data_IF_720663155972
#
_entry.id   IF_720663155972
#
_cell.length_a   1.000
_cell.length_b   1.000
_cell.length_c   1.000
_cell.angle_alpha   90.00
_cell.angle_beta   90.00
_cell.angle_gamma   90.00
#
_symmetry.space_group_name_H-M   'P 1'
#
loop_
_entity.id
_entity.type
_entity.pdbx_description
1 polymer ?
#
# COMPACT_ATOMS: atom_id res chain seq x y z
N UNK A 1 10.37 75.09 23.51
CA UNK A 1 9.20 74.76 22.94
C UNK A 1 9.16 73.67 21.84
N UNK A 2 10.59 73.83 21.01
CA UNK A 2 11.37 73.21 19.98
C UNK A 2 11.25 71.86 20.61
N UNK A 3 11.80 71.24 21.74
CA UNK A 3 11.94 69.90 22.24
C UNK A 3 11.17 69.16 22.27
N UNK A 4 9.72 69.43 22.52
CA UNK A 4 9.01 68.29 22.87
C UNK A 4 8.32 67.90 21.65
N UNK A 5 8.33 68.46 20.56
CA UNK A 5 7.67 68.11 19.00
C UNK A 5 9.06 67.13 18.22
N UNK A 6 9.96 67.14 18.77
CA UNK A 6 11.53 65.94 18.70
C UNK A 6 11.12 64.96 18.81
N UNK A 7 10.42 65.14 19.91
CA UNK A 7 10.29 63.35 21.10
C UNK A 7 9.25 62.80 20.63
N UNK A 8 7.93 63.76 20.59
CA UNK A 8 6.40 62.69 19.75
C UNK A 8 6.86 62.53 18.06
N UNK A 9 8.29 63.19 17.47
CA UNK A 9 8.58 62.67 15.79
C UNK A 9 9.57 61.34 16.12
N UNK A 10 9.94 61.51 17.19
CA UNK A 10 11.15 60.08 17.46
C UNK A 10 10.35 58.98 17.88
N UNK A 11 8.99 58.99 19.19
CA UNK A 11 8.09 58.20 18.98
C UNK A 11 7.10 57.57 17.75
N UNK A 12 6.89 58.48 17.22
CA UNK A 12 6.15 58.16 16.04
C UNK A 12 6.81 57.29 14.85
N UNK A 13 8.21 57.26 14.74
CA UNK A 13 8.81 56.28 13.94
C UNK A 13 9.38 55.04 14.97
N UNK A 14 9.20 54.87 15.79
CA UNK A 14 9.77 53.26 16.64
C UNK A 14 8.23 52.58 16.22
N UNK A 15 6.93 53.00 16.23
CA UNK A 15 5.57 52.05 16.18
C UNK A 15 5.80 51.59 14.45
N UNK A 16 6.47 52.19 13.38
CA UNK A 16 5.97 51.97 12.25
C UNK A 16 7.05 50.28 11.71
N UNK A 17 7.41 49.79 12.66
CA UNK A 17 8.26 48.57 12.22
C UNK A 17 7.82 47.14 13.21
N UNK A 18 6.77 47.25 13.63
CA UNK A 18 6.11 46.14 13.65
C UNK A 18 5.37 45.39 12.74
N UNK A 19 6.12 44.58 12.48
CA UNK A 19 5.52 43.40 10.95
C UNK A 19 4.81 42.24 11.73
N UNK A 20 3.82 42.01 11.75
CA UNK A 20 2.99 41.30 12.65
C UNK A 20 3.30 40.08 11.54
N UNK A 21 4.06 39.50 12.27
CA UNK A 21 4.20 38.05 11.83
C UNK A 21 3.18 37.18 12.24
N UNK A 22 2.77 37.29 10.53
CA UNK A 22 1.61 35.99 10.10
C UNK A 22 2.65 34.93 10.85
N UNK A 23 2.06 34.00 11.91
CA UNK A 23 2.22 32.64 12.05
C UNK A 23 1.68 32.02 11.16
N UNK A 24 2.08 31.64 9.68
CA UNK A 24 1.13 30.69 9.09
C UNK A 24 1.48 29.56 9.79
N UNK A 25 0.19 29.21 10.60
CA UNK A 25 -0.07 27.74 11.30
C UNK A 25 0.18 26.65 10.32
N UNK A 26 1.36 26.01 9.30
CA UNK A 26 0.87 25.33 8.97
C UNK A 26 0.10 23.99 8.99
N UNK A 27 -0.92 23.89 8.57
CA UNK A 27 -1.82 22.68 8.63
C UNK A 27 -1.07 21.68 8.03
N UNK A 28 -0.41 20.88 9.55
CA UNK A 28 0.32 19.55 8.52
C UNK A 28 -0.58 19.03 7.64
N UNK A 29 -1.07 19.08 6.40
CA UNK A 29 -1.71 18.28 5.65
C UNK A 29 -0.65 17.02 5.31
N UNK A 30 -1.70 15.85 5.79
CA UNK A 30 -1.14 14.42 5.50
C UNK A 30 -1.37 14.23 4.48
N UNK A 31 0.20 14.92 3.49
CA UNK A 31 0.23 14.72 1.95
C UNK A 31 0.37 13.39 1.05
N UNK A 32 0.29 12.31 2.05
CA UNK A 32 0.04 10.81 1.61
C UNK A 32 -1.33 10.95 1.53
N UNK A 33 -2.73 11.50 1.90
CA UNK A 33 -3.80 11.85 1.35
C UNK A 33 -3.72 11.53 -0.16
N UNK A 34 -3.36 12.33 -0.96
CA UNK A 34 -3.28 12.51 -2.00
C UNK A 34 -2.99 11.58 -3.06
N UNK A 35 -2.33 10.68 -2.46
CA UNK A 35 -1.65 9.35 -3.55
C UNK A 35 -2.85 8.11 -3.31
N UNK A 36 -2.88 7.79 -4.80
CA UNK A 36 -3.59 6.50 -4.94
C UNK A 36 -2.98 5.53 -5.23
N UNK A 37 -2.43 4.50 -4.36
CA UNK A 37 -1.86 3.11 -5.08
C UNK A 37 -2.34 2.17 -5.86
N UNK A 38 -3.96 2.67 -6.65
CA UNK A 38 -4.57 1.90 -7.57
C UNK A 38 -3.88 2.72 -8.72
N UNK A 39 -3.68 3.66 -9.12
CA UNK A 39 -3.40 4.20 -10.45
C UNK A 39 -1.80 3.40 -11.23
N UNK A 40 -2.73 2.86 -12.47
CA UNK A 40 -1.79 2.33 -13.02
C UNK A 40 -1.90 0.55 -12.93
N UNK A 41 -2.96 0.09 -12.12
CA UNK A 41 -2.90 -1.30 -11.62
C UNK A 41 -3.70 -1.30 -12.76
N UNK A 42 -4.56 -1.03 -13.38
CA UNK A 42 -5.42 -1.26 -14.58
C UNK A 42 -4.98 -1.47 -15.48
N UNK A 43 -5.51 -1.73 -16.65
CA UNK A 43 -5.37 -1.60 -18.02
C UNK A 43 -3.93 -1.89 -18.92
N UNK A 44 -2.75 -1.16 -19.26
CA UNK A 44 -1.32 -1.55 -19.67
C UNK A 44 -0.61 -0.68 -18.35
N UNK A 45 -0.84 -0.32 -17.07
CA UNK A 45 -0.09 0.61 -16.69
C UNK A 45 0.86 -0.30 -15.96
N UNK A 46 1.03 -1.91 -15.05
CA UNK A 46 1.72 -2.81 -14.96
C UNK A 46 2.04 -2.04 -14.00
N UNK A 47 1.48 -1.71 -12.88
CA UNK A 47 1.74 -1.29 -11.27
C UNK A 47 1.29 -2.28 -10.61
N UNK A 48 0.97 -2.07 -8.97
CA UNK A 48 0.71 -2.73 -7.89
C UNK A 48 0.32 -1.83 -6.96
N UNK A 49 -0.87 -2.30 -6.09
CA UNK A 49 -1.22 -1.43 -5.02
C UNK A 49 -0.46 -1.70 -3.76
N UNK A 50 0.67 -2.40 -3.63
CA UNK A 50 1.06 -2.82 -2.03
C UNK A 50 1.75 -1.95 -1.67
N UNK A 51 2.53 -2.22 -0.34
CA UNK A 51 2.86 -1.41 0.71
C UNK A 51 4.31 -1.17 0.01
N UNK A 52 4.83 -0.50 -0.07
CA UNK A 52 6.23 -0.16 0.08
C UNK A 52 6.39 1.22 0.66
N UNK A 53 7.85 1.35 1.29
CA UNK A 53 8.60 2.60 1.69
C UNK A 53 9.16 3.48 0.23
N UNK A 54 9.79 4.43 0.49
CA UNK A 54 10.64 5.02 -0.41
C UNK A 54 11.92 4.36 -0.63
N UNK A 55 12.26 4.28 -1.21
CA UNK A 55 13.82 3.25 -1.33
C UNK A 55 13.54 2.31 -0.35
N UNK A 56 13.08 1.17 -0.36
CA UNK A 56 13.18 0.13 0.21
C UNK A 56 13.14 -1.05 -0.79
N UNK A 57 13.33 -2.15 -0.09
CA UNK A 57 13.98 -3.27 -0.91
C UNK A 57 12.64 -3.68 -1.43
N UNK A 58 11.77 -3.82 -0.52
CA UNK A 58 10.36 -4.68 -0.28
C UNK A 58 9.00 -4.44 -0.77
N UNK A 59 8.45 -4.58 -1.68
CA UNK A 59 6.98 -4.68 -2.38
C UNK A 59 6.08 -5.73 -2.05
N UNK A 60 5.40 -5.17 -1.13
CA UNK A 60 4.64 -6.21 -0.70
C UNK A 60 3.32 -6.21 -0.97
N UNK A 61 2.95 -6.86 -2.09
CA UNK A 61 1.81 -6.69 -2.73
C UNK A 61 0.84 -8.21 -3.40
N UNK A 62 -0.21 -7.99 -3.09
CA UNK A 62 -1.22 -9.26 -3.72
C UNK A 62 -0.67 -9.77 -5.21
N UNK A 63 -0.61 -11.04 -5.35
CA UNK A 63 -0.73 -11.56 -6.61
C UNK A 63 -2.10 -12.45 -7.09
N UNK A 64 -2.20 -11.56 -8.34
CA UNK A 64 -3.47 -12.86 -8.84
C UNK A 64 -2.86 -13.48 -10.15
N UNK A 65 -1.76 -13.45 -10.64
CA UNK A 65 -0.92 -13.80 -11.84
C UNK A 65 0.22 -12.81 -12.33
N UNK A 66 0.77 -13.58 -12.92
CA UNK A 66 2.49 -13.35 -13.81
C UNK A 66 2.43 -13.46 -14.82
N UNK A 67 1.31 -14.77 -15.58
CA UNK A 67 1.63 -15.28 -17.04
C UNK A 67 1.35 -14.32 -18.57
N UNK A 68 0.63 -13.15 -17.93
CA UNK A 68 -0.15 -12.03 -19.23
C UNK A 68 0.25 -11.10 -19.12
N UNK A 69 0.41 -10.36 -20.14
CA UNK A 69 1.56 -8.97 -19.96
C UNK A 69 0.96 -7.95 -19.58
N UNK A 70 -0.79 -7.97 -19.16
CA UNK A 70 -0.87 -7.11 -18.17
C UNK A 70 -0.99 -7.29 -16.17
N UNK A 71 -0.49 -8.51 -16.31
CA UNK A 71 -0.26 -9.18 -14.96
C UNK A 71 1.07 -8.90 -14.37
N UNK A 72 2.11 -8.58 -15.62
CA UNK A 72 3.47 -8.56 -15.10
C UNK A 72 4.23 -8.23 -14.15
N UNK A 73 3.29 -7.24 -13.05
CA UNK A 73 3.50 -6.48 -12.15
C UNK A 73 2.94 -7.44 -11.01
N UNK A 74 2.28 -8.80 -10.85
CA UNK A 74 1.54 -9.43 -9.88
C UNK A 74 0.06 -8.92 -9.67
N UNK A 75 -0.47 -8.12 -9.77
CA UNK A 75 -1.63 -7.47 -9.80
C UNK A 75 -2.12 -6.88 -11.20
N UNK A 76 -3.33 -7.29 -10.99
CA UNK A 76 -4.64 -6.74 -11.89
C UNK A 76 -5.75 -5.82 -11.53
N UNK A 77 -6.45 -4.74 -11.78
CA UNK A 77 -7.32 -4.49 -10.83
C UNK A 77 -8.44 -4.67 -11.42
N UNK A 78 -8.57 -5.66 -12.76
CA UNK A 78 -9.70 -6.00 -13.37
C UNK A 78 -10.13 -7.56 -12.68
N UNK A 79 -8.85 -8.37 -11.86
CA UNK A 79 -9.14 -9.43 -11.46
C UNK A 79 -9.52 -9.68 -9.35
N UNK A 80 -9.90 -10.36 -9.49
CA UNK A 80 -10.41 -9.96 -8.00
C UNK A 80 -10.35 -11.41 -7.48
N UNK A 81 -9.24 -12.61 -7.83
CA UNK A 81 -8.82 -13.67 -7.33
C UNK A 81 -7.06 -13.38 -6.73
N UNK A 82 -6.96 -13.49 -5.94
CA UNK A 82 -5.77 -13.51 -4.85
C UNK A 82 -5.41 -14.86 -5.12
N UNK A 83 -3.95 -15.41 -5.57
CA UNK A 83 -3.14 -16.39 -5.62
C UNK A 83 -2.18 -16.72 -3.70
N UNK A 84 -2.09 -14.69 -3.54
CA UNK A 84 -0.60 -14.94 -2.34
C UNK A 84 -0.41 -13.87 -2.24
N UNK A 85 0.68 -13.17 -1.40
CA UNK A 85 1.08 -12.04 -1.43
C UNK A 85 3.17 -12.26 -1.24
N UNK A 86 3.21 -11.53 -2.79
CA UNK A 86 4.97 -11.24 -2.32
C UNK A 86 5.57 -10.57 -1.91
N UNK A 87 6.64 -10.44 -1.59
CA UNK A 87 7.61 -9.68 -1.20
C UNK A 87 8.23 -8.72 -2.50
N UNK A 88 8.05 -9.10 -3.89
CA UNK A 88 8.64 -8.35 -4.76
C UNK A 88 8.10 -8.17 -5.70
N UNK A 89 7.45 -7.23 -6.69
CA UNK A 89 7.42 -7.16 -7.56
C UNK A 89 7.40 -6.13 -8.74
N UNK A 90 7.50 -6.72 -9.56
CA UNK A 90 8.39 -5.83 -11.30
C UNK A 90 7.33 -4.96 -11.59
N UNK A 91 7.59 -3.34 -11.53
CA UNK A 91 6.82 -2.54 -12.05
C UNK A 91 7.36 -2.11 -13.11
N UNK A 92 6.23 -1.36 -13.94
CA UNK A 92 6.65 -0.67 -15.68
C UNK A 92 7.18 -1.33 -16.81
N UNK A 93 6.91 -2.50 -16.53
CA UNK A 93 7.16 -3.57 -17.35
C UNK A 93 6.13 -4.60 -17.95
N UNK A 94 6.17 -5.14 -19.46
CA UNK A 94 5.72 -6.05 -19.88
C UNK A 94 6.10 -7.30 -19.40
N UNK A 95 7.24 -7.91 -18.74
CA UNK A 95 7.75 -9.22 -18.24
C UNK A 95 7.15 -9.42 -16.79
N UNK A 96 6.10 -10.75 -16.93
CA UNK A 96 6.11 -11.10 -15.77
C UNK A 96 7.47 -11.36 -15.03
N UNK A 97 8.04 -10.85 -13.91
CA UNK A 97 8.67 -11.62 -13.24
C UNK A 97 8.77 -11.00 -11.71
N UNK A 98 9.99 -12.12 -11.09
CA UNK A 98 9.44 -12.11 -9.48
C UNK A 98 8.35 -12.12 -8.65
N UNK A 99 7.70 -11.79 -8.05
CA UNK A 99 6.73 -12.02 -7.48
C UNK A 99 6.63 -13.53 -6.31
N UNK A 100 8.46 -13.52 -6.09
CA UNK A 100 8.95 -14.48 -5.03
C UNK A 100 8.34 -14.77 -4.17
N UNK A 101 8.11 -16.14 -3.36
CA UNK A 101 7.86 -16.75 -2.00
C UNK A 101 6.52 -16.23 -1.80
N UNK A 102 5.62 -16.96 -2.59
CA UNK A 102 3.88 -16.41 -2.04
C UNK A 102 3.95 -16.63 -0.86
N UNK A 103 3.03 -15.52 0.51
CA UNK A 103 2.33 -15.99 1.59
C UNK A 103 0.70 -16.08 1.31
N UNK A 104 0.20 -17.73 1.61
CA UNK A 104 -1.41 -17.46 1.38
C UNK A 104 -1.73 -17.96 2.99
N UNK A 105 -2.46 -16.97 3.51
CA UNK A 105 -3.18 -17.08 4.79
C UNK A 105 -4.57 -18.03 4.30
N UNK A 106 -4.72 -19.16 5.15
CA UNK A 106 -5.84 -20.12 4.79
C UNK A 106 -6.55 -21.14 6.44
N UNK A 107 -7.76 -20.62 6.11
CA UNK A 107 -8.57 -21.41 7.60
C UNK A 107 -8.90 -23.10 7.32
N UNK A 108 -8.02 -23.49 6.47
CA UNK A 108 -8.55 -24.90 6.54
C UNK A 108 -7.31 -25.39 6.03
N UNK A 109 -6.87 -26.80 6.08
CA UNK A 109 -5.29 -27.71 5.76
C UNK A 109 -5.87 -27.68 4.21
N UNK A 110 -5.00 -27.93 3.48
CA UNK A 110 -4.90 -27.47 1.92
C UNK A 110 -4.24 -28.90 1.34
N UNK A 111 -4.77 -29.37 0.65
CA UNK A 111 -3.98 -30.25 -0.25
C UNK A 111 -3.33 -29.84 -1.29
N UNK A 112 -1.22 -29.83 -1.04
CA UNK A 112 -0.34 -29.48 -1.44
C UNK A 112 0.45 -30.39 -2.57
N UNK A 113 -0.11 -32.01 -2.84
CA UNK A 113 0.37 -32.98 -3.18
C UNK A 113 0.51 -32.53 -4.39
N UNK A 114 0.15 -31.91 -5.34
CA UNK A 114 -0.78 -31.91 -6.40
C UNK A 114 0.05 -30.23 -7.20
N UNK A 115 1.31 -30.22 -7.76
CA UNK A 115 1.36 -28.99 -8.73
C UNK A 115 0.12 -28.10 -9.43
N UNK A 116 -0.15 -27.22 -9.21
CA UNK A 116 -0.94 -26.65 -10.27
C UNK A 116 -0.96 -26.31 -11.14
N UNK A 117 -1.51 -26.68 -12.31
CA UNK A 117 -1.36 -26.24 -13.64
C UNK A 117 -1.63 -24.73 -14.56
N UNK A 118 -2.38 -24.68 -13.42
CA UNK A 118 -3.06 -23.05 -13.98
C UNK A 118 -3.31 -22.44 -12.50
N UNK A 119 -3.23 -20.74 -12.62
CA UNK A 119 -4.43 -20.50 -11.47
C UNK A 119 -5.51 -20.84 -10.96
N UNK A 120 -6.27 -21.23 -11.76
CA UNK A 120 -7.70 -21.99 -11.75
C UNK A 120 -7.26 -22.95 -10.83
N UNK A 121 -6.32 -24.14 -11.58
CA UNK A 121 -5.82 -25.07 -10.35
C UNK A 121 -5.45 -25.02 -8.95
N UNK A 122 -5.13 -23.21 -8.61
CA UNK A 122 -4.60 -23.15 -7.48
C UNK A 122 -5.26 -23.51 -5.80
N UNK A 123 -5.50 -24.64 -5.15
CA UNK A 123 -6.17 -25.26 -4.05
C UNK A 123 -6.43 -24.21 -3.03
N UNK A 124 -5.73 -23.14 -2.92
CA UNK A 124 -5.54 -22.02 -1.59
C UNK A 124 -5.93 -21.04 -2.26
N UNK A 125 -5.83 -20.78 -3.34
CA UNK A 125 -6.31 -19.54 -4.40
C UNK A 125 -7.59 -18.90 -3.10
N UNK A 126 -7.94 -17.40 -3.41
CA UNK A 126 -9.11 -16.60 -2.23
C UNK A 126 -9.53 -15.71 -3.49
N UNK A 127 -11.35 -15.82 -3.59
CA UNK A 127 -11.91 -14.65 -4.48
C UNK A 127 -11.39 -13.72 -3.29
N UNK A 128 -11.64 -12.29 -3.73
CA UNK A 128 -11.33 -10.62 -3.01
C UNK A 128 -12.50 -9.57 -3.64
N UNK A 129 -13.34 -8.76 -3.13
CA UNK A 129 -13.99 -7.83 -3.39
C UNK A 129 -12.85 -6.29 -3.54
N UNK A 130 -12.82 -5.50 -4.46
CA UNK A 130 -12.63 -4.24 -4.03
C UNK A 130 -13.18 -3.64 -3.74
N UNK A 131 -14.21 -3.73 -3.20
CA UNK A 131 -14.60 -2.81 -2.01
C UNK A 131 -14.35 -2.65 -0.50
N UNK A 132 -13.64 -3.99 -0.45
CA UNK A 132 -12.49 -4.48 0.50
C UNK A 132 -11.63 -4.36 0.68
N UNK A 133 -10.69 -4.06 -0.27
CA UNK A 133 -9.74 -3.43 -0.32
C UNK A 133 -9.11 -2.08 -0.24
N UNK A 134 -8.03 -2.17 0.35
CA UNK A 134 -7.80 -0.72 0.68
C UNK A 134 -6.03 -0.54 0.22
N UNK A 135 -5.40 0.44 -0.08
CA UNK A 135 -4.38 0.56 -0.25
C UNK A 135 -3.94 2.17 0.32
N UNK A 136 -3.00 2.70 0.98
CA UNK A 136 -2.39 3.16 0.88
C UNK A 136 -0.90 3.70 0.73
N UNK A 137 -0.31 4.77 1.11
CA UNK A 137 1.62 4.65 1.00
C UNK A 137 1.79 3.82 1.80
N UNK A 138 2.31 3.09 1.58
CA UNK A 138 3.12 1.82 2.89
C UNK A 138 2.08 0.98 3.26
N UNK A 139 0.74 0.97 3.29
CA UNK A 139 -0.05 -0.31 3.61
C UNK A 139 -0.94 -0.83 2.36
N UNK A 140 -1.27 -1.71 2.58
CA UNK A 140 -2.64 -2.19 1.77
C UNK A 140 -3.03 -3.52 2.84
N UNK A 141 -4.91 -3.47 2.33
CA UNK A 141 -5.17 -4.65 3.11
C UNK A 141 -6.20 -5.03 1.75
N UNK A 142 -6.65 -6.14 2.43
CA UNK A 142 -7.75 -6.79 1.79
C UNK A 142 -8.51 -8.07 2.34
N UNK A 143 -9.67 -8.26 2.29
CA UNK A 143 -10.24 -9.61 3.04
C UNK A 143 -10.83 -10.85 2.27
N UNK A 144 -9.76 -11.69 2.34
CA UNK A 144 -9.98 -13.07 1.40
C UNK A 144 -11.25 -14.04 1.26
N UNK A 145 -12.13 -13.86 0.80
CA UNK A 145 -13.57 -14.09 1.27
C UNK A 145 -13.44 -16.08 1.28
N UNK A 146 -12.24 -16.86 0.38
CA UNK A 146 -12.76 -18.52 0.78
C UNK A 146 -12.23 -18.60 1.80
N UNK A 147 -11.40 -17.87 2.44
CA UNK A 147 -10.66 -18.16 3.57
C UNK A 147 -10.86 -17.23 4.65
N UNK A 148 -11.93 -16.27 5.08
CA UNK A 148 -12.35 -15.55 5.59
C UNK A 148 -11.47 -15.33 6.78
N UNK A 149 -10.28 -14.27 6.10
CA UNK A 149 -9.36 -13.89 6.60
C UNK A 149 -9.26 -12.38 6.22
N UNK A 150 -8.90 -11.59 7.29
CA UNK A 150 -8.17 -10.10 7.02
C UNK A 150 -6.64 -9.95 6.68
N UNK A 151 -6.32 -9.47 5.52
CA UNK A 151 -4.87 -9.92 5.43
C UNK A 151 -4.81 -8.22 5.72
N UNK A 152 -3.51 -7.55 6.44
CA UNK A 152 -3.30 -6.25 6.44
C UNK A 152 -1.24 -6.61 6.23
N UNK A 153 -0.91 -5.33 5.27
CA UNK A 153 0.55 -5.23 4.63
C UNK A 153 1.34 -4.12 5.12
N UNK A 154 2.11 -4.04 5.53
CA UNK A 154 3.21 -3.04 5.59
C UNK A 154 4.92 -3.23 5.58
N UNK A 155 5.46 -2.57 5.31
CA UNK A 155 7.16 -3.06 5.19
C UNK A 155 7.71 -1.78 5.79
N UNK A 156 9.14 -2.27 6.04
CA UNK A 156 10.10 -1.30 6.06
C UNK A 156 10.91 -1.45 4.89
N UNK A 157 12.65 -0.76 5.26
CA UNK A 157 13.28 -0.82 4.17
C UNK A 157 13.39 -2.25 3.94
N UNK A 158 13.79 -3.25 4.67
CA UNK A 158 14.17 -4.43 4.38
C UNK A 158 13.31 -5.80 4.72
N UNK A 159 12.31 -5.10 5.46
CA UNK A 159 11.32 -6.24 6.40
C UNK A 159 10.02 -5.80 5.48
N UNK A 160 9.38 -7.09 5.48
CA UNK A 160 7.70 -7.37 4.93
C UNK A 160 6.95 -7.66 6.54
N UNK A 161 5.97 -7.24 6.94
CA UNK A 161 4.99 -7.22 7.80
C UNK A 161 3.73 -7.84 7.63
N UNK A 162 3.42 -9.00 7.46
CA UNK A 162 1.88 -9.45 7.68
C UNK A 162 0.83 -9.82 8.92
N UNK A 163 0.01 -9.05 8.75
CA UNK A 163 -0.95 -9.45 9.99
C UNK A 163 -2.47 -10.19 9.10
N UNK A 164 -2.42 -11.11 9.59
CA UNK A 164 -3.65 -12.23 9.54
C UNK A 164 -4.51 -12.59 10.37
N UNK A 165 -5.64 -11.77 10.23
CA UNK A 165 -7.12 -11.71 11.17
C UNK A 165 -7.54 -13.05 10.62
N UNK A 166 -7.71 -14.12 11.50
CA UNK A 166 -8.86 -15.19 11.51
C UNK A 166 -9.82 -14.74 12.05
N UNK A 167 -11.28 -15.60 11.61
CA UNK A 167 -12.32 -15.61 12.36
C UNK A 167 -11.80 -16.75 13.78
N UNK A 168 -12.36 -16.27 14.98
CA UNK A 168 -12.23 -17.13 16.10
C UNK A 168 -13.07 -18.47 15.76
N UNK A 169 -12.15 -19.45 16.39
CA UNK A 169 -12.44 -21.06 16.34
C UNK A 169 -11.97 -21.83 14.68
N UNK A 170 -11.10 -20.70 13.37
CA UNK A 170 -10.57 -21.34 12.51
C UNK A 170 -9.32 -22.09 12.51
N UNK A 171 -8.77 -23.13 12.06
CA UNK A 171 -8.00 -23.15 11.88
C UNK A 171 -6.98 -21.92 11.38
N UNK A 172 -5.33 -21.81 11.76
CA UNK A 172 -4.92 -20.47 11.32
C UNK A 172 -3.76 -20.90 10.42
N UNK A 173 -3.62 -21.40 9.28
CA UNK A 173 -2.55 -21.64 8.84
C UNK A 173 -1.95 -20.45 7.36
N UNK A 174 -0.28 -21.11 7.25
CA UNK A 174 0.04 -20.25 6.09
C UNK A 174 0.55 -20.90 5.17
N UNK A 175 0.20 -21.19 3.72
CA UNK A 175 0.91 -21.76 2.59
C UNK A 175 2.25 -20.70 2.21
N UNK A 176 3.26 -21.38 1.84
CA UNK A 176 4.80 -21.00 1.80
C UNK A 176 4.99 -21.53 0.13
N UNK A 177 4.89 -20.89 -1.09
CA UNK A 177 5.27 -21.24 -2.46
C UNK A 177 6.27 -20.44 -2.88
#
# INVERSE_FOLDING_TARGET
MKNKYLIILSAILIVSCAKKTETRTSKNENVSSYVDPFIGTGGHGHTYPGATVPFGMLQVSPVNGISEWDWCSGYHYSDDVAIGFSHLSLSGTGIGDLADILFMPVNKAVDLSTNPISRDSIPYKSSYSHKNEKATPGYYQVFLENHNVNVELTTSKRTAYHKYTFKEGDTQSVVIN
#
